data_IF_015447999661
#
_entry.id   IF_015447999661
#
_cell.length_a   1.000
_cell.length_b   1.000
_cell.length_c   1.000
_cell.angle_alpha   90.00
_cell.angle_beta   90.00
_cell.angle_gamma   90.00
#
_symmetry.space_group_name_H-M   'P 1'
#
loop_
_entity.id
_entity.type
_entity.pdbx_description
1 polymer ?
#
# COMPACT_ATOMS: atom_id res chain seq x y z
N UNK A 1 7.23 -5.52 0.86
CA UNK A 1 6.35 -4.74 0.93
C UNK A 1 4.85 -5.82 0.61
N UNK A 2 4.04 -4.59 1.31
CA UNK A 2 2.68 -5.22 1.28
C UNK A 2 1.63 -4.00 0.74
N UNK A 3 0.94 -4.54 -0.01
CA UNK A 3 -0.19 -3.72 -1.09
C UNK A 3 -1.33 -3.46 -0.37
N UNK A 4 -2.22 -3.02 0.33
CA UNK A 4 -3.00 -3.89 0.61
C UNK A 4 -4.63 -3.50 -0.44
N UNK A 5 -5.45 -4.53 -0.65
CA UNK A 5 -6.12 -4.14 -2.04
C UNK A 5 -7.34 -5.15 -1.42
N UNK A 6 -7.55 -5.13 -0.77
CA UNK A 6 -8.74 -6.51 0.30
C UNK A 6 -9.96 -5.18 0.66
N UNK A 7 -9.91 -3.86 0.27
CA UNK A 7 -10.92 -3.01 1.10
C UNK A 7 -12.18 -3.39 0.12
N UNK A 8 -13.44 -3.55 0.21
CA UNK A 8 -14.84 -3.14 -0.20
C UNK A 8 -15.16 -2.33 -1.05
N UNK A 9 -14.59 -1.55 -1.22
CA UNK A 9 -15.35 -0.37 -2.25
C UNK A 9 -16.22 0.29 -2.42
N UNK A 10 -17.17 -0.53 -1.19
CA UNK A 10 -18.71 0.16 -1.26
C UNK A 10 -19.10 1.43 -1.69
N UNK A 11 -18.12 2.39 -1.87
CA UNK A 11 -18.85 3.78 -1.98
C UNK A 11 -18.74 3.45 -3.82
N UNK A 12 -17.75 3.22 -4.68
CA UNK A 12 -17.62 3.63 -5.41
C UNK A 12 -18.24 2.85 -6.71
N UNK A 13 -19.03 1.38 -6.12
CA UNK A 13 -19.68 0.88 -6.70
C UNK A 13 -19.06 -0.37 -7.39
N UNK A 14 -17.72 -0.28 -7.92
CA UNK A 14 -16.55 -0.99 -8.52
C UNK A 14 -14.87 -0.99 -7.30
N UNK A 15 -14.63 -2.18 -7.75
CA UNK A 15 -13.40 -2.24 -7.47
C UNK A 15 -12.25 -1.52 -7.30
N UNK A 16 -12.01 -0.43 -6.56
CA UNK A 16 -10.98 0.44 -6.48
C UNK A 16 -9.74 0.39 -7.12
N UNK A 17 -8.71 -0.61 -7.08
CA UNK A 17 -7.83 -0.84 -7.59
C UNK A 17 -7.85 -1.64 -8.89
N UNK A 18 -8.72 -2.00 -9.51
CA UNK A 18 -8.75 -2.49 -10.60
C UNK A 18 -9.47 -1.22 -11.72
N UNK A 19 -9.75 0.11 -11.09
CA UNK A 19 -9.91 1.58 -11.71
C UNK A 19 -9.08 1.20 -12.42
N UNK A 20 -9.35 2.05 -14.37
CA UNK A 20 -8.09 2.14 -15.31
C UNK A 20 -7.39 3.72 -14.55
N UNK A 21 -6.79 3.90 -15.39
CA UNK A 21 -5.41 5.01 -15.34
C UNK A 21 -5.82 5.74 -16.72
N UNK A 22 -5.55 6.99 -17.08
CA UNK A 22 -5.64 7.56 -18.14
C UNK A 22 -4.71 6.73 -19.53
N UNK A 23 -3.37 5.41 -18.97
CA UNK A 23 -2.78 5.07 -19.78
C UNK A 23 -3.47 3.92 -20.15
N UNK A 24 -4.92 3.58 -19.79
CA UNK A 24 -5.51 1.98 -19.73
C UNK A 24 -5.28 1.04 -18.86
N UNK A 25 -3.65 1.25 -17.94
CA UNK A 25 -3.32 0.43 -16.89
C UNK A 25 -4.93 0.08 -15.86
N UNK A 26 -4.56 -0.84 -14.78
CA UNK A 26 -5.19 -0.52 -13.73
C UNK A 26 -4.14 -0.08 -12.84
N UNK A 27 -5.31 0.79 -11.43
CA UNK A 27 -4.41 1.30 -10.05
C UNK A 27 -3.14 0.26 -9.83
N UNK A 28 -3.63 -1.06 -9.80
CA UNK A 28 -3.00 -1.95 -9.07
C UNK A 28 -1.98 -2.34 -9.78
N UNK A 29 -1.90 -2.28 -11.00
CA UNK A 29 -0.89 -2.57 -12.28
C UNK A 29 0.50 -1.48 -11.98
N UNK A 30 -0.45 -0.32 -11.98
CA UNK A 30 0.66 0.95 -12.14
C UNK A 30 1.59 1.14 -11.20
N UNK A 31 0.86 0.84 -9.78
CA UNK A 31 1.63 0.56 -8.45
C UNK A 31 2.68 -0.35 -7.91
N UNK A 32 2.31 -1.55 -8.81
CA UNK A 32 3.26 -2.91 -8.96
C UNK A 32 4.31 -2.49 -9.98
N UNK A 33 3.95 -2.07 -11.04
CA UNK A 33 5.17 -1.30 -12.28
C UNK A 33 6.12 -0.75 -11.65
N UNK A 34 5.73 0.44 -10.58
CA UNK A 34 6.81 1.74 -9.81
C UNK A 34 7.24 0.69 -8.73
N UNK A 35 6.64 -0.31 -7.90
CA UNK A 35 7.13 -1.18 -6.69
C UNK A 35 8.49 -1.68 -7.41
N UNK A 36 7.98 -2.20 -8.55
CA UNK A 36 9.15 -3.18 -8.94
C UNK A 36 10.59 -2.64 -9.85
N UNK A 37 10.44 -1.38 -9.71
CA UNK A 37 11.95 -0.46 -9.56
C UNK A 37 12.56 -0.11 -8.66
N UNK A 38 12.14 -0.85 -7.41
CA UNK A 38 12.96 -1.24 -6.12
C UNK A 38 13.18 -1.97 -5.74
N UNK A 39 14.48 -2.58 -5.28
CA UNK A 39 15.05 -3.78 -5.34
C UNK A 39 14.46 -4.63 -4.27
N UNK A 40 12.91 -4.76 -3.84
CA UNK A 40 12.16 -5.39 -2.72
C UNK A 40 12.46 -7.14 -3.45
N UNK A 41 12.66 -7.88 -2.14
CA UNK A 41 12.50 -9.39 -2.36
C UNK A 41 11.46 -9.62 -2.87
N UNK A 42 10.44 -9.25 -1.73
CA UNK A 42 9.10 -9.71 -1.63
C UNK A 42 7.93 -8.46 -1.61
N UNK A 43 7.37 -8.82 -2.59
CA UNK A 43 5.66 -7.69 -2.51
C UNK A 43 4.80 -8.75 -2.52
N UNK A 44 3.78 -8.78 -1.61
CA UNK A 44 2.29 -9.06 -0.91
C UNK A 44 1.58 -8.30 -1.00
N UNK A 45 0.75 -8.79 -2.33
CA UNK A 45 -0.63 -8.10 -2.49
C UNK A 45 -1.96 -8.89 -1.97
N UNK A 46 -2.38 -8.31 -0.41
CA UNK A 46 -3.52 -8.60 0.06
C UNK A 46 -4.93 -8.70 -0.63
N UNK A 47 -5.69 -9.20 -1.16
CA UNK A 47 -7.05 -9.02 -1.96
C UNK A 47 -7.53 -9.96 -0.84
N UNK A 48 -9.45 -9.60 -1.38
CA UNK A 48 -10.25 -10.36 -0.67
C UNK A 48 -10.68 -11.42 -1.71
N UNK A 49 -11.10 -12.31 -1.21
CA UNK A 49 -11.49 -13.91 -1.45
C UNK A 49 -12.51 -13.36 -3.01
N UNK A 50 -13.24 -12.15 -2.78
CA UNK A 50 -14.45 -12.35 -4.23
C UNK A 50 -13.35 -11.32 -5.37
N UNK A 51 -12.39 -10.95 -4.76
CA UNK A 51 -11.61 -9.94 -6.06
C UNK A 51 -10.44 -11.10 -6.39
N UNK A 52 -9.70 -12.23 -5.55
CA UNK A 52 -8.72 -12.95 -6.05
C UNK A 52 -8.40 -12.90 -6.96
N UNK A 53 -9.29 -13.42 -8.09
CA UNK A 53 -9.11 -14.00 -9.73
C UNK A 53 -8.81 -12.71 -10.14
N UNK A 54 -9.25 -11.65 -10.15
CA UNK A 54 -9.11 -10.61 -10.85
C UNK A 54 -7.39 -9.78 -10.36
N UNK A 55 -7.25 -10.05 -9.04
CA UNK A 55 -5.97 -9.59 -8.46
C UNK A 55 -4.51 -9.93 -8.89
N UNK A 56 -5.14 -11.77 -9.07
CA UNK A 56 -4.26 -12.54 -9.61
C UNK A 56 -3.77 -12.55 -11.05
N UNK A 57 -4.42 -12.16 -11.65
CA UNK A 57 -4.63 -11.84 -13.14
C UNK A 57 -3.87 -10.31 -13.40
N UNK A 58 -4.14 -9.88 -12.47
CA UNK A 58 -2.88 -8.09 -13.09
C UNK A 58 -1.58 -8.67 -12.01
N UNK A 59 -1.76 -9.44 -11.37
CA UNK A 59 -0.54 -9.39 -10.70
C UNK A 59 0.56 -10.91 -11.40
N UNK A 60 0.10 -11.57 -11.94
CA UNK A 60 0.45 -12.67 -13.01
C UNK A 60 0.87 -11.81 -14.57
N UNK A 61 0.40 -10.72 -15.02
CA UNK A 61 0.48 -10.27 -16.19
C UNK A 61 1.91 -10.07 -15.78
N UNK A 62 2.25 -9.20 -15.21
CA UNK A 62 4.20 -8.47 -14.42
C UNK A 62 5.08 -9.34 -14.53
N UNK A 63 5.02 -11.05 -14.71
CA UNK A 63 5.64 -11.88 -15.17
C UNK A 63 6.81 -11.63 -13.79
N UNK A 64 6.64 -11.53 -12.64
CA UNK A 64 7.90 -10.77 -11.47
C UNK A 64 7.10 -12.15 -10.38
N UNK A 65 8.36 -12.93 -9.87
CA UNK A 65 8.62 -13.62 -8.86
C UNK A 65 8.47 -13.10 -7.60
N UNK A 66 9.18 -12.10 -7.47
CA UNK A 66 8.66 -11.41 -6.37
C UNK A 66 7.50 -11.11 -5.87
N UNK A 67 6.30 -10.74 -6.85
CA UNK A 67 4.70 -10.92 -6.40
C UNK A 67 4.00 -12.20 -5.97
N UNK A 68 3.65 -11.88 -4.90
CA UNK A 68 2.58 -12.85 -4.15
C UNK A 68 1.17 -12.13 -4.21
N UNK A 69 -0.04 -12.69 -4.33
CA UNK A 69 -1.42 -12.50 -4.12
C UNK A 69 -1.69 -13.62 -2.81
N UNK A 70 -1.97 -12.38 -1.56
CA UNK A 70 -2.88 -13.83 -0.63
C UNK A 70 -4.39 -13.12 -0.66
N UNK A 71 -4.86 -14.26 0.25
CA UNK A 71 -6.78 -13.90 0.58
C UNK A 71 -6.96 -13.41 2.17
N UNK A 72 -7.28 -12.07 2.18
CA UNK A 72 -8.06 -11.87 3.41
C UNK A 72 -9.44 -12.27 3.52
N UNK A 73 -9.61 -13.43 4.42
CA UNK A 73 -11.03 -14.45 3.76
C UNK A 73 -12.05 -13.54 4.89
N UNK A 74 -11.40 -12.50 5.78
CA UNK A 74 -12.58 -11.63 6.39
C UNK A 74 -12.68 -10.08 6.25
N UNK A 75 -12.63 -9.79 5.27
CA UNK A 75 -12.83 -8.56 4.67
C UNK A 75 -13.60 -7.61 5.98
N UNK A 76 -14.66 -7.94 6.20
CA UNK A 76 -15.15 -7.21 7.43
C UNK A 76 -14.99 -7.15 8.86
N UNK A 77 -13.43 -7.37 8.78
CA UNK A 77 -12.66 -7.38 10.02
C UNK A 77 -11.83 -5.96 9.49
N UNK A 78 -12.05 -5.24 8.56
CA UNK A 78 -11.31 -3.80 7.94
C UNK A 78 -9.76 -3.95 7.82
N UNK A 79 -9.12 -3.06 8.22
CA UNK A 79 -7.99 -2.61 7.31
C UNK A 79 -6.69 -3.22 8.06
N UNK A 80 -6.81 -3.11 9.49
CA UNK A 80 -5.94 -3.50 10.35
C UNK A 80 -5.70 -4.96 10.48
N UNK A 81 -7.05 -5.79 9.96
CA UNK A 81 -6.58 -7.69 9.95
C UNK A 81 -5.71 -7.44 8.48
N UNK A 82 -6.29 -6.38 7.54
CA UNK A 82 -5.65 -6.98 6.08
C UNK A 82 -4.43 -6.75 6.57
N UNK A 83 -3.79 -5.71 7.01
CA UNK A 83 -2.51 -5.51 7.79
C UNK A 83 -1.63 -6.62 8.16
N UNK A 84 -2.50 -7.05 8.90
CA UNK A 84 -1.94 -8.48 9.41
C UNK A 84 -1.86 -9.70 8.93
N UNK A 85 -2.79 -9.83 7.91
CA UNK A 85 -2.72 -11.07 6.63
C UNK A 85 -1.38 -10.50 6.01
N UNK A 86 -0.98 -9.22 5.56
CA UNK A 86 0.22 -9.12 4.42
C UNK A 86 1.48 -9.20 5.43
N UNK A 87 1.48 -8.79 6.66
CA UNK A 87 2.47 -8.98 7.57
C UNK A 87 3.10 -10.06 7.99
N UNK A 88 2.09 -11.68 8.16
CA UNK A 88 2.70 -12.65 8.27
C UNK A 88 3.14 -13.52 6.90
N UNK A 89 3.17 -12.53 5.98
CA UNK A 89 4.36 -13.07 4.82
C UNK A 89 5.30 -12.08 4.89
N UNK A 90 5.69 -11.11 5.84
CA UNK A 90 6.70 -10.60 5.87
C UNK A 90 7.63 -11.11 7.38
N UNK A 91 7.48 -12.45 7.55
CA UNK A 91 7.87 -12.67 8.88
C UNK A 91 9.36 -12.85 8.27
N UNK A 92 10.55 -12.44 9.07
CA UNK A 92 12.05 -12.72 8.49
C UNK A 92 12.85 -12.02 8.07
N UNK A 93 11.80 -10.44 7.72
CA UNK A 93 12.33 -9.56 7.01
C UNK A 93 12.77 -8.75 8.20
N UNK A 94 13.75 -7.58 7.63
CA UNK A 94 14.12 -6.37 9.28
C UNK A 94 13.06 -5.16 8.68
N UNK A 95 12.31 -5.43 7.48
CA UNK A 95 11.70 -4.16 7.69
C UNK A 95 10.72 -4.30 6.43
N UNK A 96 9.20 -3.65 6.22
CA UNK A 96 8.21 -3.58 5.96
C UNK A 96 7.32 -2.38 5.21
N UNK A 97 7.21 -2.24 3.67
CA UNK A 97 6.49 -1.07 3.27
C UNK A 97 5.12 -1.29 3.25
N UNK A 98 4.17 -0.49 3.73
CA UNK A 98 2.76 -1.02 4.20
C UNK A 98 2.09 0.60 3.09
N UNK A 99 1.58 -0.27 2.03
CA UNK A 99 1.02 0.77 0.77
C UNK A 99 -0.33 0.46 0.61
N UNK A 100 -1.28 1.73 -0.01
CA UNK A 100 -2.77 1.11 -0.46
C UNK A 100 -3.41 1.53 -1.43
N UNK A 101 -3.95 0.05 -2.24
CA UNK A 101 -4.10 -0.12 -3.56
C UNK A 101 -5.01 1.24 -4.16
N UNK A 102 -5.96 2.03 -2.82
CA UNK A 102 -6.75 3.27 -3.50
C UNK A 102 -5.27 4.63 -4.40
N UNK A 103 -4.35 4.29 -4.16
CA UNK A 103 -3.06 5.87 -4.28
C UNK A 103 -2.33 5.36 -5.75
N UNK A 104 -2.70 5.09 -6.88
CA UNK A 104 -2.35 4.81 -7.97
C UNK A 104 -0.85 4.96 -8.41
N UNK A 105 -0.25 6.47 -7.35
CA UNK A 105 0.84 7.58 -7.83
C UNK A 105 2.18 6.89 -7.29
N UNK A 106 1.85 5.47 -6.83
CA UNK A 106 3.47 5.72 -5.92
C UNK A 106 4.18 5.30 -6.80
N UNK A 107 5.07 6.35 -6.35
CA UNK A 107 6.81 6.36 -7.07
C UNK A 107 7.71 5.38 -6.18
N UNK A 108 8.52 5.30 -7.05
CA UNK A 108 9.90 4.55 -6.43
C UNK A 108 10.83 5.61 -5.90
N UNK A 109 11.11 6.64 -6.34
CA UNK A 109 11.75 7.64 -5.72
C UNK A 109 11.32 8.16 -4.37
N UNK A 110 10.20 7.97 -3.62
CA UNK A 110 10.08 7.50 -2.30
C UNK A 110 9.86 6.91 -1.76
N UNK A 111 10.22 5.58 -2.36
CA UNK A 111 10.41 4.80 -1.76
C UNK A 111 11.79 4.19 -0.89
N UNK A 112 12.87 4.88 -2.65
CA UNK A 112 14.02 5.35 -1.68
C UNK A 112 14.57 5.82 -0.70
N UNK A 113 13.81 7.43 -1.29
CA UNK A 113 13.53 8.34 0.09
C UNK A 113 13.75 8.03 1.73
N UNK A 114 12.63 6.85 1.50
CA UNK A 114 12.12 6.02 2.86
C UNK A 114 13.41 5.28 3.44
N UNK A 115 13.98 4.58 2.44
CA UNK A 115 14.52 3.60 2.72
C UNK A 115 16.12 4.29 3.30
N UNK A 116 15.76 5.05 2.35
CA UNK A 116 17.46 5.98 3.22
C UNK A 116 17.85 6.37 4.32
N UNK A 117 16.48 6.19 5.42
CA UNK A 117 15.98 6.77 6.43
C UNK A 117 15.76 4.72 7.26
N UNK A 118 15.96 3.97 7.28
CA UNK A 118 15.34 2.66 7.38
C UNK A 118 16.36 2.78 8.81
N UNK A 119 17.18 2.68 9.20
CA UNK A 119 18.03 2.85 10.32
C UNK A 119 18.17 4.06 11.31
N UNK A 120 17.20 4.63 11.05
CA UNK A 120 16.94 6.15 11.87
C UNK A 120 15.94 6.27 13.11
N UNK A 121 14.92 5.52 12.76
CA UNK A 121 14.26 5.11 13.63
C UNK A 121 13.21 3.82 13.52
N UNK A 122 12.69 3.67 14.49
CA UNK A 122 11.34 2.29 14.01
C UNK A 122 10.37 1.78 13.27
N UNK A 123 10.01 3.39 12.67
CA UNK A 123 8.50 3.59 11.58
C UNK A 123 9.48 4.85 10.96
N UNK A 124 8.73 4.77 9.36
CA UNK A 124 9.57 6.05 8.33
C UNK A 124 7.90 6.13 7.98
N UNK A 125 7.79 7.69 7.95
CA UNK A 125 6.68 7.84 7.37
C UNK A 125 6.88 9.05 6.64
N UNK A 126 6.38 9.21 5.24
CA UNK A 126 6.56 10.46 4.42
C UNK A 126 5.63 11.48 4.55
N UNK A 127 5.93 12.72 4.86
CA UNK A 127 5.09 14.09 5.23
C UNK A 127 5.25 14.96 3.83
N UNK A 128 4.30 15.62 3.40
CA UNK A 128 4.36 16.57 1.99
C UNK A 128 3.81 17.79 2.67
N UNK A 129 3.71 18.53 3.09
CA UNK A 129 2.85 19.96 3.86
C UNK A 129 2.58 19.86 5.14
N UNK A 130 3.56 19.40 6.07
CA UNK A 130 3.26 18.74 7.32
C UNK A 130 2.25 17.81 7.78
N UNK A 131 1.56 16.68 6.49
CA UNK A 131 0.71 15.94 6.52
C UNK A 131 1.30 14.88 6.38
N UNK A 132 1.46 13.83 7.04
CA UNK A 132 1.67 12.53 6.94
C UNK A 132 1.03 11.36 5.81
N UNK A 133 1.72 10.56 4.95
CA UNK A 133 1.19 9.55 4.13
C UNK A 133 1.46 8.57 3.70
N UNK A 134 1.43 7.74 2.55
CA UNK A 134 1.66 6.29 2.62
C UNK A 134 2.83 6.33 1.07
N UNK A 135 3.88 5.01 0.91
CA UNK A 135 4.04 4.19 1.69
C UNK A 135 4.47 4.34 3.51
N UNK A 136 3.94 3.82 4.11
CA UNK A 136 4.88 4.03 5.32
C UNK A 136 5.90 2.57 5.71
N UNK A 137 6.77 2.82 5.84
CA UNK A 137 8.19 2.03 6.61
C UNK A 137 8.47 1.46 8.05
N UNK A 138 8.31 0.09 8.13
CA UNK A 138 8.06 -0.43 9.36
C UNK A 138 9.37 -1.17 9.82
N UNK A 139 9.79 -0.93 10.88
CA UNK A 139 11.00 -2.02 10.98
C UNK A 139 10.66 -3.65 11.59
N UNK A 140 10.87 -4.64 11.93
CA UNK A 140 10.86 -5.82 12.80
C UNK A 140 10.70 -5.64 13.55
N UNK A 141 10.79 -5.47 14.67
CA UNK A 141 9.94 -5.29 16.08
C UNK A 141 8.38 -4.67 15.96
N UNK A 142 8.21 -3.54 14.97
CA UNK A 142 6.95 -3.29 14.72
C UNK A 142 6.00 -3.95 13.90
N UNK A 143 6.70 -5.01 13.20
CA UNK A 143 6.46 -5.89 12.36
C UNK A 143 5.26 -7.32 13.61
N UNK A 144 6.93 -7.63 14.29
CA UNK A 144 6.19 -8.76 14.83
C UNK A 144 5.05 -8.03 16.21
N UNK A 145 4.80 -6.94 16.88
CA UNK A 145 3.71 -6.32 17.34
C UNK A 145 2.70 -5.93 16.83
N UNK A 146 2.67 -5.49 15.48
CA UNK A 146 0.95 -5.65 14.89
C UNK A 146 0.61 -7.11 14.57
N UNK A 147 1.67 -7.99 14.66
CA UNK A 147 0.96 -9.60 14.78
C UNK A 147 -0.32 -9.75 15.91
N UNK A 148 0.43 -9.69 16.61
CA UNK A 148 -0.26 -9.73 17.75
C UNK A 148 -1.00 -8.74 18.67
N UNK A 149 -1.38 -7.55 18.20
CA UNK A 149 -2.00 -6.65 18.28
C UNK A 149 -3.44 -6.87 18.04
N UNK A 150 -4.76 -5.95 18.94
CA UNK A 150 -6.08 -6.75 18.40
C UNK A 150 -6.58 -6.47 16.60
N UNK A 151 -7.09 -7.36 16.25
CA UNK A 151 -7.44 -7.17 15.11
C UNK A 151 -8.45 -6.34 14.70
N UNK A 152 -8.84 -5.46 15.46
CA UNK A 152 -10.07 -4.30 15.75
C UNK A 152 -9.04 -2.92 16.23
N UNK A 153 -7.53 -2.77 15.92
CA UNK A 153 -6.46 -2.37 15.96
C UNK A 153 -6.72 -1.29 14.89
N UNK A 154 -5.91 0.06 15.04
CA UNK A 154 -5.52 1.02 13.69
C UNK A 154 -4.01 1.42 13.79
N UNK A 155 -3.30 0.93 12.53
CA UNK A 155 -2.12 1.42 12.36
C UNK A 155 -1.34 2.59 12.64
N UNK A 156 -2.41 3.76 12.92
CA UNK A 156 -1.90 4.98 13.06
C UNK A 156 -1.71 4.89 14.62
N UNK A 157 -2.89 4.34 15.61
CA UNK A 157 -2.38 4.05 16.78
C UNK A 157 -1.42 3.58 17.25
N UNK A 158 -1.54 1.98 16.09
CA UNK A 158 0.01 1.07 17.25
C UNK A 158 1.09 1.84 16.83
N UNK A 159 1.43 2.46 15.95
CA UNK A 159 2.43 3.81 15.71
C UNK A 159 3.01 4.95 16.35
N UNK A 160 1.86 5.14 17.25
CA UNK A 160 2.04 5.97 18.24
C UNK A 160 2.92 5.54 19.27
N UNK A 161 3.28 4.45 19.68
CA UNK A 161 3.90 3.35 20.61
C UNK A 161 5.58 3.56 20.01
N UNK A 162 5.74 3.74 19.23
CA UNK A 162 7.06 4.01 18.32
C UNK A 162 7.76 5.54 18.07
N UNK A 163 9.41 5.03 17.69
CA UNK A 163 10.00 6.23 17.40
C UNK A 163 9.53 6.11 16.20
N UNK A 164 8.54 6.92 15.59
CA UNK A 164 8.58 7.26 14.04
C UNK A 164 9.22 8.53 13.52
N UNK A 165 10.19 8.50 12.44
CA UNK A 165 11.00 9.81 11.95
C UNK A 165 10.09 10.14 10.46
N UNK A 166 9.64 11.25 10.42
CA UNK A 166 9.10 11.98 9.47
C UNK A 166 9.64 12.48 8.69
N UNK A 167 9.91 12.12 7.29
CA UNK A 167 10.79 12.55 6.18
C UNK A 167 10.13 13.58 5.24
N UNK A 168 10.54 14.75 5.20
CA UNK A 168 10.14 15.21 3.73
C UNK A 168 9.89 14.72 2.57
N UNK A 169 9.35 14.34 2.12
CA UNK A 169 9.35 14.43 0.08
C UNK A 169 8.37 15.11 -0.62
N UNK A 170 9.05 15.48 -1.67
CA UNK A 170 8.47 16.30 -2.49
C UNK A 170 7.79 15.26 -3.57
N UNK A 171 6.67 14.77 -3.00
CA UNK A 171 5.80 14.15 -3.40
C UNK A 171 4.15 14.21 -2.69
N UNK A 172 3.87 15.17 -3.67
CA UNK A 172 2.28 15.03 -3.25
C UNK A 172 1.16 14.03 -3.31
N UNK A 173 1.38 12.86 -4.00
CA UNK A 173 0.76 11.48 -4.20
C UNK A 173 0.94 11.07 -2.89
N UNK A 174 1.89 10.73 -1.99
CA UNK A 174 1.78 10.34 -0.81
C UNK A 174 0.34 10.38 0.05
N UNK A 175 -0.74 11.59 -0.18
CA UNK A 175 -1.45 11.45 0.16
C UNK A 175 -2.95 11.21 -0.77
N UNK A 176 -2.36 10.96 -1.87
CA UNK A 176 -3.54 10.48 -3.11
C UNK A 176 -4.55 9.12 -2.80
N UNK A 177 -6.02 9.62 -2.18
CA UNK A 177 -6.67 8.34 -2.04
C UNK A 177 -7.97 8.85 -2.80
N UNK A 178 -8.12 7.89 -3.68
CA UNK A 178 -9.46 7.78 -4.63
C UNK A 178 -10.78 6.94 -4.21
N UNK A 179 -11.57 7.62 -3.46
CA UNK A 179 -12.44 7.32 -2.55
C UNK A 179 -13.75 7.34 -2.94
N UNK A 180 -14.12 7.97 -4.15
CA UNK A 180 -15.25 8.19 -4.86
C UNK A 180 -15.52 8.12 -6.54
N UNK A 181 -16.42 8.32 -6.82
CA UNK A 181 -16.57 8.25 -8.47
C UNK A 181 -16.06 9.63 -8.53
N UNK A 182 -16.14 10.54 -7.82
CA UNK A 182 -15.72 12.29 -8.40
C UNK A 182 -14.16 11.86 -8.02
N UNK A 183 -13.43 11.72 -7.39
CA UNK A 183 -11.90 11.34 -7.02
C UNK A 183 -11.75 10.93 -8.39
N UNK A 184 -12.23 10.18 -8.58
CA UNK A 184 -11.83 9.14 -9.47
C UNK A 184 -11.70 10.01 -11.08
N UNK A 185 -12.89 10.74 -11.38
CA UNK A 185 -13.35 11.83 -12.32
C UNK A 185 -12.28 12.57 -12.46
N UNK A 186 -11.76 13.18 -11.47
CA UNK A 186 -10.89 14.24 -11.04
C UNK A 186 -9.64 13.69 -11.04
N UNK A 187 -9.17 12.82 -11.00
CA UNK A 187 -7.83 11.81 -11.29
C UNK A 187 -7.49 11.94 -12.79
N UNK A 188 -8.56 11.17 -13.11
CA UNK A 188 -7.96 11.39 -14.96
C UNK A 188 -8.86 12.29 -15.46
N UNK A 189 -9.12 13.49 -15.15
CA UNK A 189 -9.23 14.45 -15.92
C UNK A 189 -8.09 15.44 -15.97
N UNK A 190 -6.95 15.09 -14.48
CA UNK A 190 -5.44 15.78 -14.82
C UNK A 190 -4.63 15.11 -14.79
N UNK A 191 -5.06 14.06 -15.03
CA UNK A 191 -3.72 13.28 -16.02
C UNK A 191 -4.00 12.96 -17.36
N UNK A 192 -4.80 13.59 -18.25
CA UNK A 192 -5.07 13.54 -19.49
C UNK A 192 -5.04 15.17 -19.74
N UNK A 193 -4.37 16.15 -18.92
CA UNK A 193 -4.05 16.94 -19.72
C UNK A 193 -2.87 17.31 -19.62
N UNK A 194 -1.86 16.11 -19.10
CA UNK A 194 -0.32 16.25 -19.19
C UNK A 194 0.22 15.08 -20.32
#
# INVERSE_FOLDING_TARGET
MILLAAGNSSRMGECKFLLKTADGITFLEKQLNSALLFPFNKITVVSSLHNYARTDKVCSSLRSDKIEVIINQFPERERFYSIQCGLRHMIGFDHCFIQNADNPELKSLTLYELDSERKSADCIIPVNENKGGHPVLIGKTIIKDLLVAPENSRLDKELEKYSCKRVNVQDNSIHLNIDTPEDYKNYIGKTKGK
#
